data_IF_074652649342
#
_entry.id   IF_074652649342
#
_cell.length_a   1.000
_cell.length_b   1.000
_cell.length_c   1.000
_cell.angle_alpha   90.00
_cell.angle_beta   90.00
_cell.angle_gamma   90.00
#
_symmetry.space_group_name_H-M   'P 1'
#
loop_
_entity.id
_entity.type
_entity.pdbx_description
1 polymer ?
#
# COMPACT_ATOMS: atom_id res chain seq x y z
N UNK A 1 45.57 50.26 -12.82
CA UNK A 1 47.00 50.22 -12.57
C UNK A 1 47.19 48.54 -12.88
N UNK A 2 48.34 48.56 -13.90
CA UNK A 2 49.19 47.32 -14.16
C UNK A 2 48.88 46.27 -13.16
N UNK A 3 49.40 44.78 -13.21
CA UNK A 3 49.57 44.28 -14.33
C UNK A 3 50.26 42.83 -14.00
N UNK A 4 49.46 41.89 -14.56
CA UNK A 4 50.39 40.44 -14.82
C UNK A 4 51.11 39.66 -14.00
N UNK A 5 51.21 38.22 -14.51
CA UNK A 5 52.28 37.57 -14.68
C UNK A 5 51.74 36.39 -14.90
N UNK A 6 52.03 35.84 -15.99
CA UNK A 6 51.73 33.88 -16.47
C UNK A 6 53.05 33.51 -16.93
N UNK A 7 52.80 32.22 -16.49
CA UNK A 7 53.62 30.86 -17.62
C UNK A 7 53.06 29.19 -17.16
N UNK A 8 52.41 28.24 -17.56
CA UNK A 8 52.08 27.95 -19.49
C UNK A 8 54.01 26.88 -19.34
N UNK A 9 53.64 25.71 -19.49
CA UNK A 9 54.27 24.26 -20.22
C UNK A 9 55.48 23.70 -19.88
N UNK A 10 55.38 22.12 -19.76
CA UNK A 10 56.13 21.85 -20.86
C UNK A 10 56.13 19.86 -20.47
N UNK A 11 55.82 19.54 -22.20
CA UNK A 11 55.76 18.18 -22.47
C UNK A 11 56.92 17.58 -22.88
N UNK A 12 57.30 16.37 -22.63
CA UNK A 12 57.97 15.85 -23.73
C UNK A 12 59.47 14.88 -23.68
N UNK A 13 58.71 13.52 -23.55
CA UNK A 13 59.56 12.38 -24.62
C UNK A 13 60.52 11.72 -24.31
N UNK A 14 60.98 11.07 -23.78
CA UNK A 14 62.40 9.76 -24.31
C UNK A 14 61.22 8.33 -24.88
N UNK A 15 62.06 8.16 -26.09
CA UNK A 15 62.29 6.74 -26.77
C UNK A 15 63.29 6.39 -27.14
N UNK A 16 63.72 4.58 -26.98
CA UNK A 16 64.48 4.20 -27.63
C UNK A 16 64.12 3.09 -27.98
N UNK A 17 64.78 2.24 -29.69
CA UNK A 17 63.86 1.64 -30.33
C UNK A 17 64.71 0.32 -30.36
N UNK A 18 63.95 -1.07 -30.69
CA UNK A 18 64.24 -2.55 -31.38
C UNK A 18 65.01 -2.78 -31.69
N UNK A 19 65.56 -4.23 -31.72
CA UNK A 19 65.26 -5.35 -33.05
C UNK A 19 64.58 -6.28 -33.00
N UNK A 20 63.94 -6.89 -33.80
CA UNK A 20 62.79 -8.39 -34.33
C UNK A 20 64.09 -9.30 -34.48
N UNK A 21 62.82 -10.32 -34.44
CA UNK A 21 63.39 -11.56 -35.13
C UNK A 21 63.49 -13.00 -34.30
N UNK A 22 62.90 -13.66 -34.18
CA UNK A 22 62.92 -15.05 -34.47
C UNK A 22 61.67 -15.92 -34.44
N UNK A 23 61.42 -16.76 -35.82
CA UNK A 23 60.56 -17.65 -35.82
C UNK A 23 60.24 -18.99 -34.94
N UNK A 24 59.60 -19.49 -33.80
CA UNK A 24 59.35 -21.11 -33.74
C UNK A 24 57.95 -21.25 -33.85
N UNK A 25 57.81 -22.21 -34.98
CA UNK A 25 56.20 -22.81 -34.80
C UNK A 25 56.32 -24.19 -33.59
N UNK A 26 54.99 -24.42 -32.33
CA UNK A 26 55.04 -25.11 -31.40
C UNK A 26 53.84 -25.42 -31.57
N UNK A 27 53.67 -26.86 -31.63
CA UNK A 27 52.36 -27.57 -31.95
C UNK A 27 50.97 -27.34 -30.88
N UNK A 28 49.87 -27.50 -32.01
CA UNK A 28 48.29 -27.45 -31.22
C UNK A 28 48.49 -29.26 -30.63
N UNK A 29 48.96 -29.16 -29.38
CA UNK A 29 48.03 -30.42 -28.82
C UNK A 29 46.72 -30.25 -28.61
N UNK A 30 45.79 -30.62 -29.65
CA UNK A 30 43.96 -30.95 -29.25
C UNK A 30 44.07 -32.34 -28.08
N UNK A 31 43.69 -32.15 -26.52
CA UNK A 31 43.42 -32.43 -25.57
C UNK A 31 41.83 -32.86 -25.99
N UNK A 32 41.50 -33.81 -26.15
CA UNK A 32 39.95 -33.66 -26.51
C UNK A 32 39.75 -34.01 -24.60
N UNK A 33 39.10 -33.46 -24.17
CA UNK A 33 38.41 -33.46 -22.95
C UNK A 33 37.11 -33.95 -23.17
N UNK A 34 36.69 -35.35 -23.09
CA UNK A 34 35.51 -36.33 -22.65
C UNK A 34 34.85 -35.58 -21.28
N UNK A 35 33.82 -34.32 -21.91
CA UNK A 35 32.77 -34.02 -20.92
C UNK A 35 31.96 -35.24 -20.18
N UNK A 36 31.90 -35.64 -19.17
CA UNK A 36 30.95 -36.57 -18.71
C UNK A 36 29.06 -35.87 -19.39
N UNK A 37 28.46 -36.55 -19.87
CA UNK A 37 26.72 -35.82 -20.08
C UNK A 37 26.31 -36.29 -19.01
N UNK A 38 26.25 -35.40 -18.45
CA UNK A 38 24.69 -35.13 -17.37
C UNK A 38 23.58 -35.29 -17.93
N UNK A 39 22.71 -36.37 -17.88
CA UNK A 39 21.61 -36.08 -18.49
C UNK A 39 20.61 -34.79 -17.83
N UNK A 40 20.45 -34.43 -19.05
CA UNK A 40 19.56 -32.37 -18.46
C UNK A 40 18.25 -33.14 -18.73
N UNK A 41 17.28 -34.21 -18.04
CA UNK A 41 15.82 -34.14 -17.94
C UNK A 41 16.13 -32.56 -17.72
N UNK A 42 14.71 -32.05 -19.12
CA UNK A 42 14.42 -30.93 -18.61
C UNK A 42 13.43 -31.25 -17.34
N UNK A 43 13.35 -30.59 -16.35
CA UNK A 43 12.31 -30.70 -15.60
C UNK A 43 11.31 -29.48 -16.31
N UNK A 44 10.53 -29.96 -16.73
CA UNK A 44 9.83 -28.80 -17.55
C UNK A 44 8.73 -28.25 -17.07
N UNK A 45 8.82 -26.78 -17.06
CA UNK A 45 8.05 -26.10 -17.20
C UNK A 45 6.29 -26.54 -17.12
N UNK A 46 6.18 -27.33 -17.70
CA UNK A 46 4.89 -28.24 -17.90
C UNK A 46 4.48 -28.91 -16.76
N UNK A 47 5.31 -29.41 -15.97
CA UNK A 47 4.90 -30.20 -14.62
C UNK A 47 3.79 -29.29 -13.78
N UNK A 48 4.47 -28.21 -13.69
CA UNK A 48 3.93 -27.00 -13.28
C UNK A 48 2.33 -26.42 -13.36
N UNK A 49 2.66 -26.57 -15.00
CA UNK A 49 1.00 -25.89 -15.25
C UNK A 49 0.29 -26.76 -15.42
N UNK A 50 0.49 -27.99 -15.71
CA UNK A 50 -0.23 -29.50 -15.44
C UNK A 50 -0.88 -30.06 -13.84
N UNK A 51 -0.23 -29.79 -13.04
CA UNK A 51 -0.31 -29.42 -11.89
C UNK A 51 -1.51 -28.63 -11.04
N UNK A 52 -1.88 -27.67 -11.93
CA UNK A 52 -2.83 -26.60 -11.66
C UNK A 52 -3.81 -26.35 -12.27
N UNK A 53 -3.50 -27.03 -13.84
CA UNK A 53 -4.85 -27.03 -14.88
C UNK A 53 -6.00 -28.38 -14.07
N UNK A 54 -5.68 -28.98 -13.25
CA UNK A 54 -6.41 -30.42 -12.51
C UNK A 54 -7.01 -29.42 -11.22
N UNK A 55 -6.32 -28.28 -10.29
CA UNK A 55 -6.08 -27.77 -9.12
C UNK A 55 -7.88 -27.61 -8.89
N UNK A 56 -8.72 -28.06 -7.57
CA UNK A 56 -9.48 -27.76 -7.36
C UNK A 56 -10.36 -26.39 -7.19
N UNK A 57 -9.34 -25.82 -6.77
CA UNK A 57 -9.21 -24.41 -6.48
C UNK A 57 -9.20 -23.21 -7.74
N UNK A 58 -8.98 -24.08 -8.97
CA UNK A 58 -8.83 -23.40 -10.07
C UNK A 58 -9.94 -22.76 -10.95
N UNK A 59 -10.98 -23.31 -10.84
CA UNK A 59 -12.36 -22.81 -11.10
C UNK A 59 -12.71 -21.70 -10.05
N UNK A 60 -12.95 -21.64 -9.15
CA UNK A 60 -13.00 -20.73 -8.18
C UNK A 60 -12.63 -19.19 -8.81
N UNK A 61 -10.82 -19.57 -8.39
CA UNK A 61 -9.83 -18.87 -9.03
C UNK A 61 -10.59 -17.67 -10.21
N UNK A 62 -10.46 -18.32 -10.98
CA UNK A 62 -11.04 -18.04 -12.69
C UNK A 62 -12.54 -16.97 -12.75
N UNK A 63 -13.14 -17.85 -12.09
CA UNK A 63 -14.28 -16.92 -11.72
C UNK A 63 -14.51 -16.01 -11.06
N UNK A 64 -13.89 -15.74 -9.63
CA UNK A 64 -14.31 -14.57 -9.09
C UNK A 64 -12.27 -13.93 -9.14
N UNK A 65 -11.57 -14.44 -9.03
CA UNK A 65 -10.07 -13.66 -8.41
C UNK A 65 -9.20 -13.09 -10.03
N UNK A 66 -9.46 -14.22 -11.07
CA UNK A 66 -8.66 -13.83 -12.29
C UNK A 66 -8.61 -12.85 -12.75
N UNK A 67 -9.57 -12.52 -13.14
CA UNK A 67 -11.08 -10.65 -12.94
C UNK A 67 -10.00 -9.20 -12.22
N UNK A 68 -9.11 -9.55 -11.60
CA UNK A 68 -8.33 -8.51 -11.12
C UNK A 68 -6.97 -9.08 -10.91
N UNK A 69 -6.46 -10.35 -10.88
CA UNK A 69 -4.98 -10.77 -10.59
C UNK A 69 -4.87 -11.51 -11.50
N UNK A 70 -5.18 -12.01 -12.52
CA UNK A 70 -4.56 -12.09 -13.76
C UNK A 70 -5.04 -13.69 -13.54
N UNK A 71 -5.00 -14.46 -14.65
CA UNK A 71 -5.37 -16.26 -14.97
C UNK A 71 -3.75 -16.44 -14.15
N UNK A 72 -2.98 -15.81 -14.66
CA UNK A 72 -1.24 -16.43 -14.39
C UNK A 72 -0.75 -15.97 -13.15
N UNK A 73 -1.76 -15.08 -11.98
CA UNK A 73 -1.43 -14.74 -10.91
C UNK A 73 -1.04 -13.89 -10.68
N UNK A 74 -0.16 -12.87 -11.81
CA UNK A 74 0.60 -12.04 -12.13
C UNK A 74 0.47 -10.71 -11.72
N UNK A 75 -0.97 -10.38 -11.09
CA UNK A 75 -1.52 -8.62 -10.71
C UNK A 75 -2.14 -8.19 -11.94
N UNK A 76 -2.08 -8.84 -13.12
CA UNK A 76 -2.38 -8.51 -14.37
C UNK A 76 -3.84 -8.75 -15.12
N UNK A 77 -4.74 -8.84 -14.16
CA UNK A 77 -6.61 -9.08 -14.33
C UNK A 77 -6.34 -8.20 -15.74
N UNK A 78 -7.62 -8.03 -16.30
CA UNK A 78 -8.22 -6.82 -17.03
C UNK A 78 -8.49 -6.08 -16.15
N UNK A 79 -9.03 -6.03 -15.24
CA UNK A 79 -9.68 -4.80 -14.27
C UNK A 79 -8.37 -4.16 -13.46
N UNK A 80 -7.04 -4.48 -14.19
CA UNK A 80 -6.03 -4.11 -13.04
C UNK A 80 -5.42 -2.89 -13.47
N UNK A 81 -5.61 -2.27 -14.96
CA UNK A 81 -5.77 -1.08 -15.14
C UNK A 81 -6.10 -0.12 -14.64
N UNK A 82 -7.29 -0.40 -14.25
CA UNK A 82 -7.92 0.99 -13.45
C UNK A 82 -7.66 0.91 -11.71
N UNK A 83 -7.05 -0.16 -11.09
CA UNK A 83 -7.22 -0.34 -9.67
C UNK A 83 -6.00 0.02 -9.36
N UNK A 84 -5.86 1.27 -8.29
CA UNK A 84 -4.96 1.43 -7.31
C UNK A 84 -5.41 1.31 -5.57
N UNK A 85 -4.54 0.36 -4.95
CA UNK A 85 -3.34 -0.50 -4.87
C UNK A 85 -3.60 -1.60 -6.03
N UNK A 86 -3.04 -1.63 -6.60
CA UNK A 86 -2.55 -2.68 -8.00
C UNK A 86 -3.10 -4.14 -7.45
N UNK A 87 -3.56 -5.07 -8.04
CA UNK A 87 -4.13 -6.48 -7.37
C UNK A 87 -2.42 -7.16 -7.48
N UNK A 88 -2.51 -7.64 -5.91
CA UNK A 88 -1.18 -8.76 -5.95
C UNK A 88 -1.27 -9.63 -6.70
N UNK A 89 0.22 -9.71 -7.32
CA UNK A 89 1.13 -10.59 -7.93
C UNK A 89 1.20 -12.02 -7.38
N UNK A 90 1.00 -12.85 -7.23
CA UNK A 90 1.34 -14.15 -6.21
C UNK A 90 2.05 -14.77 -6.75
N UNK A 91 2.85 -14.40 -8.34
CA UNK A 91 4.42 -14.97 -8.72
C UNK A 91 5.50 -14.82 -7.77
N UNK A 92 5.53 -13.46 -7.07
CA UNK A 92 6.46 -13.13 -6.40
C UNK A 92 6.77 -13.55 -5.08
N UNK A 93 5.18 -14.03 -4.48
CA UNK A 93 5.46 -14.95 -2.79
C UNK A 93 5.33 -13.68 -2.07
N UNK A 94 5.40 -12.55 -2.26
CA UNK A 94 5.55 -11.38 -1.30
C UNK A 94 3.81 -10.81 -0.65
N UNK A 95 3.56 -11.18 0.30
CA UNK A 95 2.20 -10.64 0.50
C UNK A 95 2.04 -9.83 1.77
N UNK A 96 1.51 -8.62 1.99
CA UNK A 96 1.77 -7.78 2.63
C UNK A 96 0.92 -7.99 4.06
N UNK A 97 -0.02 -8.75 3.96
CA UNK A 97 -0.94 -8.96 5.70
C UNK A 97 -0.39 -10.84 5.77
N UNK A 98 0.68 -10.19 6.79
CA UNK A 98 1.46 -11.91 7.83
C UNK A 98 1.05 -11.80 8.80
N UNK A 99 1.25 -12.95 9.55
CA UNK A 99 1.90 -12.91 10.63
C UNK A 99 3.32 -13.59 11.11
N UNK A 100 3.94 -13.66 9.61
CA UNK A 100 5.55 -14.28 10.09
C UNK A 100 6.58 -13.11 9.60
N UNK A 101 7.67 -13.40 10.24
CA UNK A 101 8.59 -12.30 9.53
C UNK A 101 8.73 -12.02 8.45
N UNK A 102 9.05 -10.03 8.56
CA UNK A 102 9.66 -9.40 7.04
C UNK A 102 10.25 -10.09 5.95
N UNK A 103 9.92 -10.66 5.12
CA UNK A 103 10.41 -11.14 3.99
C UNK A 103 9.97 -12.54 3.83
N UNK A 104 9.61 -13.35 5.15
CA UNK A 104 9.37 -14.86 4.80
C UNK A 104 7.53 -14.76 4.27
N UNK A 105 7.36 -15.77 3.77
CA UNK A 105 5.80 -16.69 3.13
C UNK A 105 5.01 -16.55 4.36
N UNK A 106 3.85 -15.66 3.99
CA UNK A 106 2.52 -16.07 4.82
C UNK A 106 2.08 -17.69 5.55
N UNK A 107 1.64 -17.55 6.16
CA UNK A 107 0.49 -19.03 6.68
C UNK A 107 -0.75 -18.97 5.89
N UNK A 108 -0.69 -20.30 5.95
CA UNK A 108 -2.32 -20.90 4.84
C UNK A 108 -3.31 -19.68 5.75
N UNK A 109 -3.32 -19.30 7.59
CA UNK A 109 -4.15 -18.76 7.94
C UNK A 109 -4.34 -17.56 7.46
N UNK A 110 -3.16 -16.76 7.19
CA UNK A 110 -2.66 -15.49 6.38
C UNK A 110 -3.53 -15.40 5.19
N UNK A 111 -3.40 -16.21 4.35
CA UNK A 111 -3.47 -16.10 2.96
C UNK A 111 -5.43 -16.06 3.20
N UNK A 112 -5.64 -17.35 3.73
CA UNK A 112 -7.49 -17.47 4.22
C UNK A 112 -8.48 -16.48 5.38
N UNK A 113 -7.51 -16.13 5.99
CA UNK A 113 -7.78 -14.38 6.56
C UNK A 113 -8.12 -13.05 5.82
N UNK A 114 -6.93 -13.23 4.36
CA UNK A 114 -7.02 -12.11 3.66
C UNK A 114 -8.23 -13.10 2.46
N UNK A 115 -8.45 -13.91 2.38
CA UNK A 115 -9.86 -13.97 1.36
C UNK A 115 -10.77 -13.82 2.21
N UNK A 116 -10.70 -14.11 3.40
CA UNK A 116 -12.17 -14.01 4.01
C UNK A 116 -12.86 -12.81 4.74
N UNK A 117 -11.78 -11.87 4.91
CA UNK A 117 -12.46 -10.37 5.30
C UNK A 117 -12.32 -9.57 4.39
N UNK A 118 -11.26 -9.67 3.20
CA UNK A 118 -10.76 -8.86 1.93
C UNK A 118 -9.41 -7.92 2.50
N UNK A 119 -9.66 -6.62 1.59
CA UNK A 119 -8.43 -6.07 2.32
C UNK A 119 -9.14 -4.62 2.31
N UNK A 120 -9.55 -4.05 3.07
CA UNK A 120 -10.17 -2.54 3.53
C UNK A 120 -9.51 -1.87 2.94
N UNK A 121 -9.50 -0.61 2.35
CA UNK A 121 -8.43 0.45 1.43
C UNK A 121 -8.58 0.23 0.26
N UNK A 122 -8.68 -0.91 -0.27
CA UNK A 122 -8.52 -1.45 -1.79
C UNK A 122 -10.37 -2.04 -2.23
N UNK A 123 -9.53 -2.15 -3.48
CA UNK A 123 -10.84 -3.28 -3.93
C UNK A 123 -11.22 -4.66 -3.73
N UNK A 124 -10.41 -5.41 -2.79
CA UNK A 124 -10.52 -6.65 -2.79
C UNK A 124 -11.54 -7.21 -1.77
N UNK A 125 -12.54 -7.48 -2.05
CA UNK A 125 -13.81 -7.77 -1.03
C UNK A 125 -13.64 -9.16 -0.39
N UNK A 126 -14.15 -9.22 0.68
CA UNK A 126 -14.67 -10.33 1.94
C UNK A 126 -15.65 -11.48 0.90
N UNK A 127 -14.86 -12.57 1.24
CA UNK A 127 -15.32 -13.78 0.48
C UNK A 127 -16.30 -14.75 1.43
N UNK A 128 -16.17 -15.22 2.82
CA UNK A 128 -16.39 -15.73 3.68
C UNK A 128 -18.15 -16.01 3.46
N UNK A 129 -18.39 -15.07 2.95
CA UNK A 129 -20.10 -14.86 3.00
C UNK A 129 -20.52 -15.38 1.56
N UNK A 130 -19.24 -15.21 0.68
CA UNK A 130 -20.17 -15.96 -0.86
C UNK A 130 -19.28 -17.23 -1.51
N UNK A 131 -18.37 -17.64 -0.75
CA UNK A 131 -17.50 -18.96 -0.99
C UNK A 131 -17.57 -19.95 0.01
N UNK A 132 -17.76 -21.16 -0.11
CA UNK A 132 -18.00 -22.21 1.18
C UNK A 132 -16.64 -22.49 1.48
N UNK A 133 -16.31 -22.85 2.94
CA UNK A 133 -15.07 -23.11 3.39
C UNK A 133 -14.35 -24.10 2.33
N UNK A 134 -14.80 -24.92 2.32
CA UNK A 134 -13.97 -26.03 1.29
C UNK A 134 -13.61 -25.03 0.03
N UNK A 135 -14.12 -24.32 -0.63
CA UNK A 135 -13.77 -23.33 -2.09
C UNK A 135 -12.71 -22.79 -1.78
N UNK A 136 -12.55 -21.89 -0.27
CA UNK A 136 -11.91 -20.76 0.44
C UNK A 136 -10.30 -21.94 0.91
N UNK A 137 -10.75 -22.73 1.26
CA UNK A 137 -10.19 -23.95 1.40
C UNK A 137 -8.73 -24.15 -0.13
N UNK A 138 -9.41 -24.41 -0.86
CA UNK A 138 -8.95 -24.59 -2.16
C UNK A 138 -8.33 -23.71 -2.86
N UNK A 139 -8.84 -22.71 -2.69
CA UNK A 139 -8.01 -21.59 -3.08
C UNK A 139 -6.77 -21.20 -2.78
N UNK A 140 -6.57 -21.37 -1.15
CA UNK A 140 -5.14 -20.91 -0.51
C UNK A 140 -4.02 -21.87 -1.15
N UNK A 141 -4.78 -23.38 -1.38
CA UNK A 141 -4.02 -24.15 -1.89
C UNK A 141 -3.56 -23.69 -3.52
N UNK A 142 -4.35 -23.09 -4.32
CA UNK A 142 -4.20 -22.95 -5.13
C UNK A 142 -3.76 -21.47 -5.67
N UNK A 143 -3.87 -20.37 -4.81
CA UNK A 143 -2.61 -19.44 -4.87
C UNK A 143 -1.05 -19.77 -4.58
N UNK A 144 -0.90 -21.02 -3.73
CA UNK A 144 0.57 -21.18 -3.50
C UNK A 144 0.64 -22.14 -4.97
N UNK A 145 0.28 -22.32 -5.56
CA UNK A 145 0.50 -22.75 -6.50
C UNK A 145 1.40 -21.92 -7.84
N UNK A 146 1.40 -20.85 -7.49
CA UNK A 146 1.53 -19.72 -8.44
C UNK A 146 3.06 -19.43 -8.48
N UNK A 147 3.42 -19.66 -7.13
CA UNK A 147 5.20 -19.28 -6.95
C UNK A 147 5.59 -20.53 -6.41
N UNK A 148 6.95 -20.98 -7.10
CA UNK A 148 7.47 -22.78 -6.28
C UNK A 148 8.17 -21.78 -4.92
N UNK A 149 8.37 -20.71 -4.45
CA UNK A 149 8.69 -20.22 -3.43
C UNK A 149 7.58 -21.26 -2.15
N UNK A 150 6.78 -21.57 -2.32
CA UNK A 150 6.04 -22.33 -1.16
C UNK A 150 6.28 -23.77 -1.49
N UNK A 151 7.13 -24.27 -2.50
CA UNK A 151 7.60 -25.78 -2.62
C UNK A 151 9.15 -25.85 -1.77
N UNK A 152 9.53 -24.91 -1.64
CA UNK A 152 11.30 -24.78 -1.38
C UNK A 152 11.63 -24.54 -0.09
N UNK A 153 10.71 -23.53 0.93
CA UNK A 153 10.59 -23.28 2.11
C UNK A 153 9.74 -24.13 3.01
N UNK A 154 10.63 -24.22 4.02
CA UNK A 154 9.87 -25.05 5.30
C UNK A 154 8.34 -24.24 5.75
N UNK A 155 7.23 -24.38 5.83
CA UNK A 155 6.39 -23.72 6.82
C UNK A 155 6.51 -22.72 7.74
N UNK A 156 6.22 -21.48 7.28
CA UNK A 156 7.04 -20.26 8.50
C UNK A 156 5.73 -20.29 9.38
N UNK A 157 6.62 -19.84 10.72
CA UNK A 157 6.12 -19.79 12.03
C UNK A 157 5.64 -18.32 12.46
N UNK A 158 4.47 -18.31 12.85
CA UNK A 158 4.21 -16.70 13.44
C UNK A 158 4.93 -16.75 14.21
N UNK A 159 5.38 -15.24 14.38
CA UNK A 159 5.62 -14.42 15.83
C UNK A 159 4.73 -14.28 16.71
N UNK A 160 5.41 -14.39 17.66
CA UNK A 160 4.99 -14.36 18.92
C UNK A 160 5.04 -12.93 19.33
N UNK A 161 3.72 -12.62 19.24
CA UNK A 161 3.31 -10.63 19.80
C UNK A 161 3.04 -10.92 21.12
N UNK A 162 2.89 -11.32 21.62
CA UNK A 162 2.11 -11.09 23.45
C UNK A 162 0.57 -10.46 23.68
N UNK A 163 0.90 -9.73 24.18
CA UNK A 163 -0.63 -8.89 24.61
C UNK A 163 -0.58 -7.42 24.53
N UNK A 164 -1.17 -6.71 24.75
CA UNK A 164 -1.10 -4.96 24.16
C UNK A 164 -0.85 -5.05 25.98
N UNK A 165 -0.33 -3.72 26.11
CA UNK A 165 -0.55 -3.14 27.60
C UNK A 165 -1.93 -2.37 27.03
N UNK A 166 -2.65 -2.21 28.51
CA UNK A 166 -3.63 -1.42 28.50
C UNK A 166 -3.58 0.57 27.90
N UNK A 167 -4.61 0.38 27.32
CA UNK A 167 -4.73 1.78 26.74
C UNK A 167 -4.79 2.87 28.02
N UNK A 168 -3.86 3.80 28.01
CA UNK A 168 -3.68 4.95 28.81
C UNK A 168 -3.09 6.38 28.54
N UNK A 169 -3.06 7.34 28.96
CA UNK A 169 -2.86 8.71 28.10
C UNK A 169 -1.08 8.44 28.22
N UNK A 170 -0.17 7.92 28.52
CA UNK A 170 0.89 7.66 28.99
C UNK A 170 1.78 6.79 27.95
N UNK A 171 0.89 5.80 27.83
CA UNK A 171 1.31 4.91 26.41
C UNK A 171 0.92 5.61 25.36
N UNK A 172 0.03 6.04 24.96
CA UNK A 172 -0.59 7.13 24.06
C UNK A 172 0.49 8.31 23.94
N UNK A 173 1.27 9.24 24.57
CA UNK A 173 1.87 9.90 24.29
C UNK A 173 3.34 9.50 24.19
N UNK A 174 3.85 8.02 25.10
CA UNK A 174 5.08 7.28 24.81
C UNK A 174 4.97 7.30 22.82
N UNK A 175 3.90 6.85 22.66
CA UNK A 175 3.67 5.93 21.00
C UNK A 175 3.74 7.04 20.05
N UNK A 176 2.90 8.73 20.64
CA UNK A 176 2.92 9.77 20.39
C UNK A 176 4.93 10.01 19.94
N UNK A 177 5.57 10.23 20.74
CA UNK A 177 6.56 10.41 20.89
C UNK A 177 7.73 9.85 19.79
N UNK A 178 7.61 8.33 19.82
CA UNK A 178 8.35 7.34 19.11
C UNK A 178 7.83 7.57 17.30
N UNK A 179 6.39 8.25 17.26
CA UNK A 179 6.11 7.77 15.79
C UNK A 179 6.88 9.38 15.53
N UNK A 180 7.07 10.43 16.66
CA UNK A 180 7.90 11.45 15.73
C UNK A 180 9.44 11.02 15.69
N UNK A 181 9.76 10.44 16.55
CA UNK A 181 11.60 9.76 16.45
C UNK A 181 11.62 9.35 15.71
N UNK A 182 10.45 8.11 15.46
CA UNK A 182 10.86 7.52 14.18
C UNK A 182 10.61 7.76 12.21
N UNK A 183 10.06 8.88 12.58
CA UNK A 183 9.55 9.78 11.58
C UNK A 183 8.57 9.33 10.58
N UNK A 184 7.81 8.82 11.24
CA UNK A 184 6.58 7.70 10.75
C UNK A 184 5.59 8.79 10.11
N UNK A 185 5.74 10.28 10.21
CA UNK A 185 5.30 11.59 9.81
C UNK A 185 5.75 12.24 8.48
N UNK A 186 7.00 11.23 8.10
CA UNK A 186 7.45 11.66 6.78
C UNK A 186 6.53 10.95 5.87
N UNK A 187 5.75 10.00 5.97
CA UNK A 187 5.23 9.67 5.01
C UNK A 187 3.29 9.66 5.29
N UNK A 188 3.05 9.36 6.61
CA UNK A 188 1.90 9.59 7.33
C UNK A 188 1.34 11.25 7.65
N UNK A 189 2.09 11.71 7.73
CA UNK A 189 1.56 13.21 7.72
C UNK A 189 1.93 13.40 9.58
N UNK A 190 1.94 14.40 10.00
CA UNK A 190 1.98 15.00 11.87
C UNK A 190 0.57 14.06 11.97
N UNK A 191 -0.77 14.45 11.43
CA UNK A 191 -1.62 14.39 11.78
C UNK A 191 -2.52 12.85 11.44
N UNK A 192 -1.32 12.05 10.84
CA UNK A 192 -1.46 10.62 10.37
C UNK A 192 -2.36 10.86 9.32
N UNK A 193 -2.66 11.35 7.95
CA UNK A 193 -3.65 11.57 6.80
C UNK A 193 -3.27 11.34 5.90
N UNK A 194 -1.51 10.71 6.31
CA UNK A 194 -1.36 10.21 4.52
C UNK A 194 -0.88 11.37 4.11
N UNK A 195 -0.77 12.19 4.46
CA UNK A 195 0.16 14.07 4.04
C UNK A 195 1.00 14.42 4.29
N UNK A 196 1.85 13.28 4.48
CA UNK A 196 3.72 13.59 4.95
C UNK A 196 4.15 14.10 3.73
N UNK A 197 5.53 14.62 3.54
CA UNK A 197 6.16 15.27 2.60
C UNK A 197 6.97 14.23 1.34
N UNK A 198 6.69 12.99 1.96
CA UNK A 198 7.24 11.87 1.09
C UNK A 198 6.33 11.42 0.45
N UNK A 199 4.77 11.18 1.18
CA UNK A 199 3.42 10.87 0.78
C UNK A 199 3.62 10.77 -1.33
N UNK A 200 3.62 11.90 -1.82
CA UNK A 200 3.59 11.73 -3.29
C UNK A 200 4.57 11.47 -3.90
N UNK A 201 5.72 10.30 -3.14
CA UNK A 201 6.82 9.46 -3.95
C UNK A 201 7.20 8.43 -3.88
N UNK A 202 5.87 8.19 -2.54
CA UNK A 202 6.12 6.36 -2.35
C UNK A 202 5.56 5.80 -3.70
N UNK A 203 6.05 4.15 -3.83
CA UNK A 203 6.14 3.48 -4.99
C UNK A 203 6.00 1.86 -4.28
N UNK A 204 5.12 1.23 -4.22
CA UNK A 204 5.38 -0.40 -4.60
C UNK A 204 6.89 -0.62 -5.36
N UNK A 205 7.11 -2.09 -4.58
CA UNK A 205 8.28 -2.57 -5.51
C UNK A 205 8.39 -2.96 -6.55
N UNK A 206 6.97 -2.99 -7.39
CA UNK A 206 6.22 -3.05 -9.53
C UNK A 206 6.74 -1.53 -9.87
N UNK A 207 7.20 -0.38 -8.52
CA UNK A 207 7.13 1.11 -9.38
C UNK A 207 5.82 1.77 -9.25
N UNK A 208 4.46 0.71 -9.06
CA UNK A 208 3.09 1.59 -9.29
C UNK A 208 3.55 2.39 -7.86
N UNK A 209 2.68 3.35 -8.36
CA UNK A 209 1.92 4.69 -6.91
C UNK A 209 1.22 4.29 -6.09
N UNK A 210 2.23 3.87 -4.55
CA UNK A 210 1.18 3.88 -3.51
C UNK A 210 0.73 4.96 -2.86
N UNK A 211 0.03 5.14 -2.03
CA UNK A 211 -0.72 5.82 -0.74
C UNK A 211 -0.32 5.09 0.33
N UNK A 212 0.61 6.05 1.58
CA UNK A 212 0.41 5.89 2.76
C UNK A 212 -0.92 5.90 3.28
N UNK A 213 -1.89 4.98 4.11
CA UNK A 213 -3.14 4.73 4.72
C UNK A 213 -2.94 6.14 5.75
N UNK A 214 -4.30 6.72 5.27
CA UNK A 214 -4.91 7.76 6.42
C UNK A 214 -5.29 6.91 7.76
N UNK A 215 -4.51 7.26 8.54
CA UNK A 215 -3.85 6.57 10.33
C UNK A 215 -5.48 6.76 10.72
N UNK A 216 -6.25 8.40 10.65
CA UNK A 216 -7.44 8.64 11.32
C UNK A 216 -8.76 7.41 11.27
N UNK A 217 -8.94 6.45 9.36
CA UNK A 217 -9.57 5.75 9.63
C UNK A 217 -9.36 4.20 9.45
N UNK A 218 -9.07 3.89 10.52
CA UNK A 218 -8.55 2.55 10.62
C UNK A 218 -8.99 1.64 10.32
N UNK A 219 -10.53 1.48 9.97
CA UNK A 219 -11.33 1.01 9.25
C UNK A 219 -11.42 0.34 8.02
N UNK A 220 -10.68 1.22 7.68
CA UNK A 220 -9.35 1.44 5.87
C UNK A 220 -8.55 0.87 6.09
N UNK A 221 -7.75 0.13 7.34
CA UNK A 221 -6.65 -0.62 7.38
C UNK A 221 -6.46 -2.03 6.79
N UNK A 222 -5.68 -2.12 5.92
CA UNK A 222 -5.78 -3.45 4.59
C UNK A 222 -5.63 -4.27 5.95
N UNK A 223 -5.07 -4.85 7.03
CA UNK A 223 -4.63 -5.86 7.97
C UNK A 223 -5.29 -5.42 8.96
N UNK A 224 -6.53 -4.58 9.39
CA UNK A 224 -7.45 -4.91 10.25
C UNK A 224 -6.94 -3.54 11.39
N UNK A 225 -7.77 -2.77 12.02
CA UNK A 225 -7.36 -1.37 12.94
C UNK A 225 -7.45 -1.59 14.13
N UNK A 226 -7.31 -3.44 14.67
CA UNK A 226 -7.01 -3.48 16.55
C UNK A 226 -5.81 -2.99 16.63
N UNK A 227 -5.55 -2.70 18.09
CA UNK A 227 -4.19 -2.49 18.25
C UNK A 227 -3.26 -3.79 18.10
N UNK A 228 -3.50 -4.96 18.12
CA UNK A 228 -3.18 -5.82 17.93
C UNK A 228 -2.34 -6.49 16.27
N UNK A 229 -3.62 -5.96 15.71
CA UNK A 229 -3.19 -6.46 13.94
C UNK A 229 -2.67 -4.91 13.56
N UNK A 230 -2.15 -4.00 14.36
CA UNK A 230 -1.66 -2.35 14.01
C UNK A 230 0.03 -2.47 14.46
N UNK A 231 -0.10 -3.50 15.77
CA UNK A 231 1.05 -3.70 16.04
C UNK A 231 2.16 -5.09 15.38
N UNK A 232 1.10 -5.90 15.10
CA UNK A 232 1.59 -7.15 13.82
C UNK A 232 2.32 -6.57 12.91
N UNK A 233 1.40 -5.58 11.90
CA UNK A 233 1.79 -5.05 10.97
C UNK A 233 3.09 -4.08 11.29
N UNK A 234 3.27 -3.33 12.54
CA UNK A 234 5.09 -2.85 12.83
C UNK A 234 5.71 -4.02 12.49
N UNK A 235 5.73 -5.02 13.33
CA UNK A 235 6.24 -6.04 13.50
C UNK A 235 6.85 -6.68 12.22
N UNK A 236 5.81 -6.85 11.31
CA UNK A 236 6.10 -7.75 10.05
C UNK A 236 6.66 -7.36 8.93
N UNK A 237 5.95 -5.79 9.15
CA UNK A 237 5.92 -5.26 7.84
C UNK A 237 4.91 -5.46 6.50
N UNK A 238 4.85 -4.63 5.94
CA UNK A 238 4.18 -4.82 4.65
C UNK A 238 5.07 -4.68 3.33
N UNK A 239 5.33 -6.34 3.08
CA UNK A 239 5.91 -6.74 1.70
C UNK A 239 5.62 -6.13 0.21
N UNK A 240 6.37 -5.69 -0.69
CA UNK A 240 6.05 -5.41 -1.66
C UNK A 240 5.57 -3.44 -1.50
N UNK A 241 6.08 -3.01 -0.32
CA UNK A 241 5.68 -1.88 -0.10
C UNK A 241 7.00 -1.05 0.44
N UNK A 242 6.77 0.58 0.74
CA UNK A 242 7.91 1.10 1.62
C UNK A 242 7.67 1.15 3.09
N UNK A 243 6.23 0.39 3.29
CA UNK A 243 6.42 0.41 4.85
C UNK A 243 7.15 -0.92 6.00
N UNK A 244 8.03 -0.53 6.48
CA UNK A 244 8.85 -1.57 6.91
C UNK A 244 8.74 -2.45 7.55
N UNK A 245 9.43 -3.22 8.07
CA UNK A 245 9.30 -4.02 9.68
C UNK A 245 9.88 -3.30 10.49
N UNK A 246 9.58 -2.93 12.26
CA UNK A 246 10.66 -2.59 12.85
C UNK A 246 11.09 -3.70 13.56
N UNK A 247 10.97 -4.81 13.24
CA UNK A 247 11.61 -5.98 13.86
C UNK A 247 12.97 -5.99 14.16
N UNK A 248 13.42 -5.21 13.84
CA UNK A 248 14.95 -5.00 13.25
C UNK A 248 15.35 -4.04 14.72
N UNK A 249 14.88 -3.09 14.76
CA UNK A 249 14.87 -2.01 15.87
C UNK A 249 14.37 -2.93 17.27
N UNK A 250 13.31 -3.37 17.46
CA UNK A 250 13.54 -4.27 18.89
C UNK A 250 14.39 -5.43 19.08
N UNK A 251 14.92 -5.97 18.26
CA UNK A 251 16.36 -7.63 18.30
C UNK A 251 17.20 -6.58 18.27
N UNK A 252 17.63 -5.27 17.91
CA UNK A 252 18.85 -4.31 18.21
C UNK A 252 18.72 -3.62 19.46
N UNK A 253 17.50 -3.64 20.04
CA UNK A 253 17.30 -2.65 21.45
C UNK A 253 17.64 -1.54 21.57
N UNK A 254 17.23 -1.00 19.79
CA UNK A 254 17.20 0.59 19.82
C UNK A 254 15.76 1.23 20.04
N UNK A 255 14.59 0.16 20.29
CA UNK A 255 13.57 0.58 20.76
C UNK A 255 12.99 -1.00 21.60
N UNK A 256 12.28 -0.91 22.66
CA UNK A 256 11.44 -2.13 23.41
C UNK A 256 9.95 -2.53 22.67
N UNK A 257 10.14 -3.43 23.09
CA UNK A 257 8.43 -4.16 22.80
C UNK A 257 7.71 -3.32 22.94
N UNK A 258 7.51 -2.76 24.44
CA UNK A 258 6.46 -1.82 25.30
C UNK A 258 6.29 -0.58 24.25
N UNK A 259 7.67 -0.24 23.78
CA UNK A 259 7.47 0.78 22.99
C UNK A 259 6.63 0.87 21.56
N UNK A 260 6.98 -0.45 21.18
CA UNK A 260 6.35 -0.91 19.86
C UNK A 260 4.70 -0.77 19.93
N UNK A 261 4.63 -1.24 21.49
CA UNK A 261 3.22 -1.25 21.67
C UNK A 261 2.26 -0.06 21.63
N UNK A 262 3.60 0.88 21.96
CA UNK A 262 3.02 2.16 22.99
C UNK A 262 2.30 3.42 21.12
N UNK A 263 3.51 2.68 20.32
CA UNK A 263 3.41 3.15 19.43
C UNK A 263 2.12 3.03 18.30
N UNK A 264 1.74 1.15 18.30
CA UNK A 264 0.19 1.01 18.09
C UNK A 264 -0.63 1.01 18.41
N UNK A 265 -1.08 1.87 19.99
CA UNK A 265 -2.12 2.34 20.71
C UNK A 265 -1.81 3.96 20.31
N UNK A 266 -0.82 4.46 20.12
CA UNK A 266 -0.84 6.34 19.59
C UNK A 266 -1.36 5.91 17.97
N UNK A 267 -1.15 5.31 17.43
CA UNK A 267 -1.87 5.05 15.64
C UNK A 267 -3.11 4.54 16.12
N UNK A 268 -3.55 3.83 16.73
CA UNK A 268 -5.28 3.33 17.30
C UNK A 268 -5.82 4.74 17.87
N UNK A 269 -5.47 5.18 18.24
CA UNK A 269 -5.68 6.77 19.06
C UNK A 269 -6.47 8.12 17.93
N UNK A 270 -5.60 7.95 17.02
CA UNK A 270 -5.80 8.73 15.53
C UNK A 270 -7.47 8.50 15.27
N UNK A 271 -7.78 7.19 15.31
CA UNK A 271 -9.04 7.02 14.80
C UNK A 271 -10.20 7.09 15.80
N UNK A 272 -11.67 7.28 15.44
CA UNK A 272 -12.84 7.02 16.36
C UNK A 272 -12.76 6.10 17.13
N UNK A 273 -13.62 5.74 18.08
CA UNK A 273 -13.66 4.45 19.23
C UNK A 273 -14.14 3.71 18.65
N UNK A 274 -14.87 4.28 17.91
CA UNK A 274 -15.75 3.01 17.04
C UNK A 274 -15.88 3.31 15.46
N UNK A 275 -16.21 2.18 14.77
CA UNK A 275 -15.54 2.15 12.61
C UNK A 275 -17.31 3.70 12.88
N UNK A 276 -17.44 4.66 11.59
CA UNK A 276 -18.39 4.83 11.61
C UNK A 276 -19.51 4.14 10.85
N UNK A 277 -20.59 4.04 11.41
CA UNK A 277 -21.77 3.59 10.44
C UNK A 277 -21.97 4.26 9.30
N UNK A 278 -21.95 4.01 8.26
CA UNK A 278 -23.04 4.64 6.65
C UNK A 278 -23.95 5.02 7.24
N UNK A 279 -23.80 6.03 6.24
CA UNK A 279 -25.04 6.66 6.33
C UNK A 279 -25.74 7.39 4.58
N UNK A 280 -26.95 6.89 4.57
CA UNK A 280 -27.00 7.63 3.29
C UNK A 280 -28.47 8.54 3.82
N UNK A 281 -28.49 9.17 5.28
CA UNK A 281 -29.35 10.15 5.24
C UNK A 281 -28.42 10.65 6.17
N UNK A 282 -28.80 12.18 6.32
CA UNK A 282 -27.58 13.01 7.14
C UNK A 282 -29.03 13.23 8.10
N UNK A 283 -29.46 13.95 9.23
CA UNK A 283 -29.96 13.98 9.59
C UNK A 283 -29.69 15.48 10.39
N UNK A 284 -30.75 16.21 10.45
CA UNK A 284 -29.90 17.50 10.91
C UNK A 284 -30.88 17.75 12.23
N UNK A 285 -30.21 18.17 13.13
CA UNK A 285 -31.04 17.84 14.90
C UNK A 285 -31.20 19.75 14.77
N UNK A 286 -32.83 19.79 15.09
CA UNK A 286 -33.27 20.94 15.62
C UNK A 286 -32.71 21.37 17.14
N UNK A 287 -32.01 22.79 16.65
CA UNK A 287 -31.91 23.58 17.86
C UNK A 287 -32.46 24.59 18.14
N UNK A 288 -32.70 25.35 19.55
CA UNK A 288 -33.35 26.27 20.30
C UNK A 288 -32.65 27.51 20.21
N UNK A 289 -31.25 27.30 20.21
CA UNK A 289 -29.85 28.41 19.84
C UNK A 289 -29.55 28.99 18.65
N UNK A 290 -28.57 30.02 18.74
CA UNK A 290 -28.22 30.15 17.55
C UNK A 290 -27.21 28.87 16.89
N UNK A 291 -27.08 29.19 15.50
CA UNK A 291 -26.70 27.63 14.47
C UNK A 291 -25.39 27.95 14.63
N UNK A 292 -24.37 27.12 14.21
CA UNK A 292 -23.01 27.65 14.36
C UNK A 292 -22.72 28.47 12.93
N UNK A 293 -21.47 29.35 13.35
CA UNK A 293 -21.67 30.51 12.62
C UNK A 293 -20.10 30.10 11.42
N UNK A 294 -19.28 29.10 11.21
CA UNK A 294 -18.57 28.77 10.56
C UNK A 294 -18.29 26.96 11.06
N UNK A 295 -17.01 26.42 10.42
CA UNK A 295 -16.67 25.35 10.25
C UNK A 295 -15.89 25.13 11.54
N UNK A 296 -15.31 26.12 11.75
CA UNK A 296 -14.17 25.63 13.02
C UNK A 296 -15.43 25.94 14.20
N UNK A 297 -16.75 26.65 14.77
CA UNK A 297 -17.12 26.57 15.51
C UNK A 297 -16.95 25.15 16.37
N UNK A 298 -16.93 25.76 18.32
CA UNK A 298 -17.24 25.03 18.97
C UNK A 298 -18.53 24.23 19.44
N UNK A 299 -19.64 24.88 18.67
CA UNK A 299 -20.86 24.13 18.66
C UNK A 299 -21.15 22.66 18.10
N UNK A 300 -20.66 22.42 16.53
CA UNK A 300 -20.13 21.04 16.36
C UNK A 300 -19.53 19.91 17.17
N UNK A 301 -18.91 19.79 18.09
CA UNK A 301 -18.19 19.19 19.01
C UNK A 301 -19.75 18.42 19.97
N UNK A 302 -20.84 18.78 19.87
CA UNK A 302 -22.20 18.15 20.28
C UNK A 302 -23.03 17.81 18.91
N UNK A 303 -22.38 17.83 17.59
CA UNK A 303 -23.35 17.58 16.67
C UNK A 303 -22.91 16.14 16.38
N UNK A 304 -24.31 15.23 16.12
CA UNK A 304 -23.77 13.76 15.23
C UNK A 304 -23.11 14.39 14.11
N UNK A 305 -22.39 13.17 13.96
CA UNK A 305 -21.58 13.15 13.03
C UNK A 305 -21.77 11.88 12.23
N UNK A 306 -22.26 12.13 10.59
CA UNK A 306 -22.63 11.33 9.39
C UNK A 306 -21.07 10.87 9.17
N UNK A 307 -20.83 9.56 8.43
CA UNK A 307 -20.12 9.02 7.68
C UNK A 307 -20.30 8.75 5.98
N UNK A 308 -20.01 9.70 5.27
CA UNK A 308 -20.43 8.96 3.91
C UNK A 308 -19.39 8.74 3.17
N UNK A 309 -19.25 7.53 2.72
CA UNK A 309 -18.17 7.12 2.03
C UNK A 309 -17.82 6.94 0.57
N UNK A 310 -16.78 7.66 -0.25
CA UNK A 310 -16.94 7.96 -1.43
C UNK A 310 -16.17 7.12 -2.23
N UNK A 311 -16.59 7.12 -3.48
CA UNK A 311 -16.04 6.07 -4.00
C UNK A 311 -16.00 6.95 -5.19
N UNK A 312 -14.52 6.66 -6.75
CA UNK A 312 -14.62 6.79 -7.99
C UNK A 312 -15.75 6.87 -8.94
N UNK A 313 -16.46 8.12 -9.33
CA UNK A 313 -17.49 7.79 -10.35
C UNK A 313 -17.48 6.88 -11.52
N UNK A 314 -17.43 5.71 -11.39
CA UNK A 314 -16.96 4.99 -12.64
C UNK A 314 -18.61 4.27 -13.30
N UNK A 315 -19.43 4.69 -13.01
CA UNK A 315 -20.84 3.94 -13.69
C UNK A 315 -20.96 4.90 -15.04
N UNK A 316 -21.05 6.34 -14.77
CA UNK A 316 -21.12 7.20 -15.96
C UNK A 316 -19.87 7.69 -16.64
N UNK A 317 -19.76 7.99 -18.25
CA UNK A 317 -18.44 8.86 -18.23
C UNK A 317 -18.94 10.18 -18.46
N UNK A 318 -17.80 10.89 -18.28
CA UNK A 318 -16.09 10.10 -17.73
C UNK A 318 -16.24 9.72 -16.12
N UNK A 319 -15.51 8.73 -16.57
CA UNK A 319 -14.95 7.83 -15.31
C UNK A 319 -13.42 8.65 -14.39
N UNK A 320 -13.87 8.02 -13.00
CA UNK A 320 -12.39 8.21 -12.24
C UNK A 320 -12.34 7.03 -11.55
N UNK A 321 -11.03 6.52 -11.55
CA UNK A 321 -10.85 5.45 -10.93
C UNK A 321 -10.08 5.40 -9.72
N UNK A 322 -9.41 6.14 -9.64
CA UNK A 322 -8.56 7.18 -8.50
C UNK A 322 -8.92 8.01 -7.82
N UNK A 323 -9.99 8.20 -6.70
CA UNK A 323 -10.31 9.04 -6.23
C UNK A 323 -9.18 9.73 -5.05
N UNK A 324 -8.92 10.91 -4.97
CA UNK A 324 -7.95 11.11 -3.68
C UNK A 324 -8.83 11.14 -2.51
N UNK A 325 -9.63 11.54 -2.28
CA UNK A 325 -11.01 11.76 -1.26
C UNK A 325 -11.64 10.71 -1.36
N UNK A 326 -11.55 9.42 -0.11
CA UNK A 326 -12.21 8.43 -0.40
C UNK A 326 -13.99 8.81 0.81
N UNK A 327 -13.92 9.55 1.64
CA UNK A 327 -14.72 10.10 2.58
C UNK A 327 -15.35 11.31 2.79
N UNK A 328 -16.39 11.80 2.85
CA UNK A 328 -17.08 12.87 3.60
C UNK A 328 -17.83 12.65 4.90
N UNK A 329 -17.24 13.53 5.95
CA UNK A 329 -17.83 13.47 7.20
C UNK A 329 -18.74 14.61 7.20
N UNK A 330 -20.37 14.77 7.63
CA UNK A 330 -21.18 15.35 7.41
C UNK A 330 -21.71 15.81 8.86
N UNK A 331 -21.98 16.92 9.20
CA UNK A 331 -22.94 17.55 10.50
C UNK A 331 -24.04 18.58 9.63
N UNK A 332 -25.34 18.56 10.39
CA UNK A 332 -26.22 19.37 10.42
C UNK A 332 -26.60 19.43 11.27
N UNK A 333 -27.16 20.70 11.54
CA UNK A 333 -27.99 20.89 12.57
C UNK A 333 -29.07 22.73 11.93
N UNK A 334 -30.65 23.21 12.24
CA UNK A 334 -31.28 23.34 12.30
C UNK A 334 -31.89 24.49 12.74
N UNK A 335 -32.58 25.36 13.01
CA UNK A 335 -33.71 26.26 13.88
C UNK A 335 -35.38 26.05 13.45
N UNK A 336 -34.88 25.78 12.44
CA UNK A 336 -36.55 25.65 11.85
C UNK A 336 -36.69 26.35 10.73
N UNK A 337 -35.82 27.26 9.84
CA UNK A 337 -35.96 28.50 8.97
C UNK A 337 -34.89 28.44 8.33
N UNK A 338 -33.49 28.06 9.03
CA UNK A 338 -31.94 28.19 8.30
C UNK A 338 -31.65 26.39 8.80
N UNK A 339 -31.02 26.04 7.85
CA UNK A 339 -29.82 25.04 7.91
C UNK A 339 -28.34 25.14 8.13
N UNK A 340 -27.58 24.94 8.89
CA UNK A 340 -26.12 24.62 8.66
C UNK A 340 -25.69 23.67 8.46
N UNK A 341 -24.67 23.65 7.89
CA UNK A 341 -24.14 21.92 7.57
C UNK A 341 -22.46 22.28 7.40
N UNK A 342 -21.71 21.34 8.32
CA UNK A 342 -20.43 20.91 7.84
C UNK A 342 -19.83 19.71 7.42
N UNK A 343 -18.55 20.04 6.38
CA UNK A 343 -18.21 19.20 5.42
C UNK A 343 -16.94 19.07 6.04
N UNK A 344 -16.40 18.21 6.32
CA UNK A 344 -14.93 17.68 6.50
C UNK A 344 -14.67 16.55 5.62
N UNK A 345 -13.84 16.46 4.96
CA UNK A 345 -13.43 15.49 4.39
C UNK A 345 -11.39 15.52 4.34
N UNK A 346 -10.87 14.19 3.89
CA UNK A 346 -8.83 14.26 3.89
C UNK A 346 -9.03 14.42 2.26
N UNK A 347 -8.11 15.25 2.08
CA UNK A 347 -7.43 15.61 0.86
C UNK A 347 -6.16 15.31 1.18
N UNK A 348 -5.26 14.64 0.65
CA UNK A 348 -3.82 14.24 1.44
C UNK A 348 -3.05 15.35 0.52
N UNK A 349 -3.87 15.58 -1.42
CA UNK A 349 -3.03 16.19 -2.35
C UNK A 349 -2.99 17.82 -1.92
N UNK A 350 -4.48 17.86 -0.94
CA UNK A 350 -4.49 19.78 -0.56
C UNK A 350 -4.47 20.32 -1.65
N UNK A 351 -5.64 20.05 -2.98
CA UNK A 351 -5.26 20.64 -3.95
C UNK A 351 -5.78 21.52 -4.28
N UNK A 352 -5.37 22.47 -4.99
CA UNK A 352 -4.03 22.12 -5.48
C UNK A 352 -2.65 22.00 -4.54
N UNK A 353 -1.77 21.27 -4.46
CA UNK A 353 -0.77 20.82 -4.57
C UNK A 353 0.23 20.65 -5.50
N UNK A 354 1.29 21.34 -6.03
CA UNK A 354 2.08 21.11 -7.05
C UNK A 354 3.15 20.17 -6.34
N UNK A 355 3.48 19.77 -5.36
CA UNK A 355 4.02 18.28 -4.76
C UNK A 355 3.27 17.33 -5.08
N UNK A 356 2.36 17.28 -5.38
CA UNK A 356 1.40 16.48 -6.08
C UNK A 356 1.45 16.03 -7.39
N UNK A 357 2.03 16.90 -8.63
CA UNK A 357 2.13 16.91 -10.02
C UNK A 357 2.84 16.14 -10.28
N UNK A 358 4.25 14.83 -9.90
CA UNK A 358 4.39 14.05 -10.13
C UNK A 358 3.90 12.77 -9.95
N UNK A 359 3.30 12.84 -8.95
CA UNK A 359 2.78 11.52 -8.09
C UNK A 359 1.03 11.56 -9.66
N UNK A 360 0.54 12.66 -9.88
CA UNK A 360 -0.65 12.96 -10.98
C UNK A 360 -0.42 12.27 -12.14
N UNK A 361 1.10 12.74 -12.68
CA UNK A 361 1.56 12.28 -13.68
C UNK A 361 2.11 10.60 -13.83
N UNK A 362 2.46 9.90 -12.89
CA UNK A 362 2.96 8.62 -12.77
C UNK A 362 1.34 8.17 -12.68
N UNK A 363 0.51 8.26 -12.10
CA UNK A 363 -1.16 8.13 -11.71
C UNK A 363 -1.77 8.02 -13.48
N UNK A 364 -1.59 8.58 -13.94
CA UNK A 364 -1.55 8.50 -15.76
C UNK A 364 -0.75 8.12 -16.59
N UNK A 365 0.41 7.86 -16.30
CA UNK A 365 1.34 6.71 -16.69
C UNK A 365 0.85 5.15 -16.66
N UNK A 366 0.29 4.95 -15.63
CA UNK A 366 0.04 3.69 -14.82
C UNK A 366 -1.34 2.84 -15.18
N UNK A 367 -2.22 4.17 -14.69
CA UNK A 367 -3.74 4.01 -15.04
C UNK A 367 -4.33 4.58 -16.60
N UNK A 368 -5.20 3.51 -17.21
CA UNK A 368 -6.09 3.74 -17.93
C UNK A 368 -6.58 4.95 -17.80
N UNK A 369 -6.91 6.11 -19.37
CA UNK A 369 -6.89 7.45 -18.99
C UNK A 369 -7.90 7.79 -18.26
N UNK A 370 -7.77 8.25 -17.51
CA UNK A 370 -8.90 9.64 -17.09
C UNK A 370 -10.16 9.40 -18.22
N UNK A 371 -10.92 9.41 -18.34
CA UNK A 371 -11.99 9.78 -19.55
C UNK A 371 -12.66 10.95 -19.08
N UNK A 372 -12.89 11.94 -20.26
CA UNK A 372 -12.92 13.57 -20.05
C UNK A 372 -12.31 14.41 -19.85
N UNK A 373 -13.32 15.51 -19.16
CA UNK A 373 -12.07 16.95 -19.86
C UNK A 373 -11.36 16.57 -17.98
N UNK A 374 -10.39 16.54 -17.94
CA UNK A 374 -9.83 16.38 -16.57
C UNK A 374 -9.68 18.16 -16.13
N UNK A 375 -10.39 18.34 -14.93
CA UNK A 375 -10.20 19.77 -14.07
C UNK A 375 -9.16 20.07 -14.43
N UNK A 376 -9.29 21.54 -14.25
CA UNK A 376 -7.74 22.53 -14.25
C UNK A 376 -7.27 22.24 -13.38
N UNK A 377 -5.50 21.82 -13.89
CA UNK A 377 -4.71 21.22 -12.49
C UNK A 377 -4.67 21.90 -11.18
N UNK A 378 -5.45 23.36 -11.52
CA UNK A 378 -5.49 24.63 -10.13
C UNK A 378 -6.92 24.73 -10.13
N UNK A 379 -7.41 23.72 -10.09
CA UNK A 379 -9.07 23.68 -9.13
C UNK A 379 -9.28 23.23 -8.16
N UNK A 380 -9.07 23.82 -7.25
CA UNK A 380 -9.61 23.24 -5.57
C UNK A 380 -10.67 22.26 -5.81
N UNK A 381 -10.52 21.47 -4.27
CA UNK A 381 -11.88 20.77 -4.31
C UNK A 381 -13.02 21.42 -4.10
N UNK A 382 -13.64 21.00 -4.68
CA UNK A 382 -15.31 21.49 -4.57
C UNK A 382 -16.30 20.54 -4.49
N UNK A 383 -16.92 20.99 -3.46
CA UNK A 383 -18.75 20.25 -3.38
C UNK A 383 -19.82 20.73 -3.86
N UNK A 384 -20.47 20.47 -4.38
CA UNK A 384 -22.06 21.08 -4.43
C UNK A 384 -23.38 20.78 -3.89
N UNK A 385 -24.10 21.27 -3.42
CA UNK A 385 -25.36 20.84 -2.69
C UNK A 385 -26.59 21.26 -3.17
N UNK A 386 -27.50 20.41 -4.03
CA UNK A 386 -28.66 20.43 -4.85
C UNK A 386 -29.44 20.27 -3.42
N UNK A 387 -30.61 21.43 -3.39
CA UNK A 387 -31.77 21.22 -3.22
C UNK A 387 -32.58 20.63 -4.04
N UNK A 388 -33.33 19.51 -3.53
CA UNK A 388 -34.77 19.12 -4.32
C UNK A 388 -35.70 20.56 -4.95
N UNK A 389 -36.13 20.23 -6.08
CA UNK A 389 -36.94 21.09 -7.08
C UNK A 389 -38.00 21.18 -7.22
#
# INVERSE_FOLDING_TARGET
MRALLRRRTRSGSRGRRHPAGTVAALAAVAALAALPAFPTAPLTAQEGQDAREDHPGRAVYDKWCAGCHGVDGDGNGPAAAWMLPRPRDFTQALYQIRTTPSGALPTDADILRVIDEGMPGTTMPGWEGHLSAAERDDLVDYLKTFSRFFEMEDAPAPIEIGGAPGMSEEAVENGRRLYQELECWKCHGDAGRGDGPSAPTQTDDGGFPIRPADLSENWMFNGGGSVEAIYTRLRTGLDGTPMPSFADLVDAGVITDEELWHLALYVRSLSPEREPGIADVVRAARVDGDLPASPADSAWAGVERFYVPLVGQIIVEPRWFAPAVDGVWVQAVHDGETLAMRFVWHDPSRSPDPDWDEWRALLAQHLEPLEGERPPPDAPDAFTVQFPT
#
